data_IF_374511157329
#
_entry.id   IF_374511157329
#
_cell.length_a   1.000
_cell.length_b   1.000
_cell.length_c   1.000
_cell.angle_alpha   90.00
_cell.angle_beta   90.00
_cell.angle_gamma   90.00
#
_symmetry.space_group_name_H-M   'P 1'
#
loop_
_entity.id
_entity.type
_entity.pdbx_description
1 polymer ?
#
# COMPACT_ATOMS: atom_id res chain seq x y z
N UNK A 1 3.57 -14.37 14.67
CA UNK A 1 3.75 -15.06 13.26
C UNK A 1 4.99 -14.07 12.58
N UNK A 2 5.58 -14.73 12.15
CA UNK A 2 7.04 -14.19 11.33
C UNK A 2 6.58 -13.02 10.00
N UNK A 3 7.10 -12.78 9.94
CA UNK A 3 7.21 -11.92 8.44
C UNK A 3 6.94 -12.26 7.07
N UNK A 4 7.86 -13.25 6.95
CA UNK A 4 7.69 -14.75 6.01
C UNK A 4 6.68 -14.96 5.77
N UNK A 5 6.39 -15.90 7.12
CA UNK A 5 4.82 -16.80 7.08
C UNK A 5 3.74 -16.08 6.40
N UNK A 6 3.66 -14.84 7.41
CA UNK A 6 2.60 -14.09 6.90
C UNK A 6 2.72 -13.60 5.23
N UNK A 7 3.69 -13.31 4.83
CA UNK A 7 3.86 -13.28 3.14
C UNK A 7 3.68 -13.87 2.38
N UNK A 8 3.71 -15.13 2.78
CA UNK A 8 3.89 -16.46 2.71
C UNK A 8 1.98 -16.95 2.04
N UNK A 9 1.54 -16.67 3.51
CA UNK A 9 0.29 -16.81 3.36
C UNK A 9 -0.94 -15.51 2.36
N UNK A 10 -0.15 -14.61 2.18
CA UNK A 10 -0.57 -13.39 1.21
C UNK A 10 -0.21 -13.78 -0.10
N UNK A 11 0.60 -14.10 -0.64
CA UNK A 11 1.28 -15.41 -1.61
C UNK A 11 0.52 -16.17 -2.26
N UNK A 12 -0.25 -17.27 -1.43
CA UNK A 12 -0.95 -17.93 -1.54
C UNK A 12 -1.85 -18.09 -2.22
N UNK A 13 -2.63 -16.88 -1.97
CA UNK A 13 -4.06 -16.79 -2.54
C UNK A 13 -4.19 -16.83 -3.53
N UNK A 14 -5.05 -17.49 -4.22
CA UNK A 14 -5.91 -17.29 -5.66
C UNK A 14 -7.10 -16.94 -5.74
N UNK A 15 -7.78 -16.37 -6.50
CA UNK A 15 -9.25 -16.06 -6.41
C UNK A 15 -9.54 -15.41 -7.93
N UNK A 16 -11.04 -15.51 -8.41
CA UNK A 16 -11.42 -15.33 -9.97
C UNK A 16 -11.40 -13.87 -9.83
N UNK A 17 -10.84 -13.45 -11.22
CA UNK A 17 -10.60 -11.82 -11.34
C UNK A 17 -10.05 -10.88 -10.43
N UNK A 18 -8.81 -11.74 -9.81
CA UNK A 18 -7.70 -11.06 -8.72
C UNK A 18 -6.41 -11.57 -9.57
N UNK A 19 -5.58 -10.62 -9.47
CA UNK A 19 -4.04 -10.90 -9.45
C UNK A 19 -3.61 -10.78 -8.04
N UNK A 20 -2.78 -11.51 -7.51
CA UNK A 20 -2.07 -11.61 -6.63
C UNK A 20 -0.79 -11.25 -7.15
N UNK A 21 -0.29 -10.00 -6.41
CA UNK A 21 1.56 -9.41 -6.63
C UNK A 21 2.29 -10.09 -6.34
N UNK A 22 2.24 -10.80 -4.95
CA UNK A 22 3.55 -11.87 -4.62
C UNK A 22 3.23 -13.16 -5.13
N UNK A 23 2.06 -13.44 -5.65
CA UNK A 23 1.89 -14.95 -5.99
C UNK A 23 2.06 -14.81 -7.63
N UNK A 24 1.86 -14.48 -8.50
CA UNK A 24 1.72 -14.30 -9.43
C UNK A 24 2.83 -13.58 -10.11
N UNK A 25 3.37 -14.49 -11.47
CA UNK A 25 3.83 -13.51 -12.30
C UNK A 25 2.73 -12.61 -13.69
N UNK A 26 3.36 -11.59 -13.68
CA UNK A 26 2.37 -10.49 -14.93
C UNK A 26 3.48 -11.03 -16.22
N UNK A 27 2.57 -10.62 -17.10
CA UNK A 27 2.88 -10.51 -18.42
C UNK A 27 3.75 -9.76 -18.87
N UNK A 28 3.43 -8.31 -17.96
CA UNK A 28 4.78 -6.79 -17.99
C UNK A 28 5.93 -6.92 -17.04
N UNK A 29 6.21 -8.38 -16.46
CA UNK A 29 7.36 -8.80 -15.80
C UNK A 29 8.87 -8.79 -16.26
N UNK A 30 9.94 -7.97 -15.78
CA UNK A 30 10.98 -8.70 -16.59
C UNK A 30 11.27 -9.48 -16.05
N UNK A 31 12.56 -9.99 -15.66
CA UNK A 31 13.33 -10.87 -15.11
C UNK A 31 13.46 -10.59 -13.74
N UNK A 32 14.09 -9.06 -13.31
CA UNK A 32 13.99 -8.60 -12.49
C UNK A 32 13.19 -8.21 -11.73
N UNK A 33 11.68 -7.88 -12.44
CA UNK A 33 10.31 -8.10 -11.54
C UNK A 33 9.80 -9.32 -11.05
N UNK A 34 8.89 -9.52 -11.08
CA UNK A 34 7.85 -10.65 -10.87
C UNK A 34 7.66 -11.17 -9.04
N UNK A 35 7.14 -11.97 -8.74
CA UNK A 35 6.34 -12.20 -7.41
C UNK A 35 7.82 -12.00 -6.86
N UNK A 36 8.90 -12.78 -6.51
CA UNK A 36 9.73 -12.86 -5.84
C UNK A 36 10.61 -12.07 -5.61
N UNK A 37 10.66 -10.96 -6.68
CA UNK A 37 11.40 -9.11 -6.13
C UNK A 37 10.48 -8.22 -5.65
N UNK A 38 8.96 -8.78 -5.91
CA UNK A 38 7.91 -7.78 -4.82
C UNK A 38 7.44 -8.81 -3.46
N UNK A 39 7.89 -9.83 -3.20
CA UNK A 39 8.05 -10.34 -1.22
C UNK A 39 9.36 -10.10 -0.97
N UNK A 40 10.45 -9.84 -1.82
CA UNK A 40 11.63 -8.65 -0.74
C UNK A 40 11.22 -7.39 -0.64
N UNK A 41 10.58 -6.85 -1.73
CA UNK A 41 10.06 -5.35 -1.69
C UNK A 41 9.30 -4.77 -0.40
N UNK A 42 7.94 -6.32 -0.15
CA UNK A 42 7.12 -5.76 0.66
C UNK A 42 8.00 -6.73 2.16
N UNK A 43 8.55 -7.63 2.34
CA UNK A 43 9.42 -7.86 3.66
C UNK A 43 10.54 -6.27 4.15
N UNK A 44 11.20 -6.05 3.11
CA UNK A 44 11.79 -4.54 3.29
C UNK A 44 10.79 -3.78 4.40
N UNK A 45 9.36 -3.36 3.26
CA UNK A 45 8.94 -2.52 3.72
C UNK A 45 8.52 -2.42 5.13
N UNK A 46 7.55 -3.79 5.35
CA UNK A 46 7.49 -4.08 6.59
C UNK A 46 8.02 -4.55 7.60
N UNK A 47 9.70 -4.36 7.54
CA UNK A 47 10.60 -4.66 8.06
C UNK A 47 10.87 -3.48 9.42
N UNK A 48 9.56 -2.76 9.27
CA UNK A 48 9.30 -1.55 10.36
C UNK A 48 9.08 -1.81 12.05
N UNK A 49 9.83 -1.93 12.61
CA UNK A 49 9.39 -3.06 13.94
C UNK A 49 8.24 -2.12 14.86
N UNK A 50 8.39 -0.50 14.53
CA UNK A 50 7.39 0.36 15.37
C UNK A 50 7.59 1.30 14.42
N UNK A 51 7.05 1.31 13.52
CA UNK A 51 5.82 2.32 12.75
C UNK A 51 5.37 3.23 13.47
N UNK A 52 5.39 4.62 13.10
CA UNK A 52 4.77 5.43 13.76
C UNK A 52 3.05 5.72 13.16
N UNK A 53 2.98 5.65 12.23
CA UNK A 53 1.57 5.77 10.97
C UNK A 53 1.81 4.03 10.23
N UNK A 54 0.18 3.75 10.42
CA UNK A 54 0.06 3.04 9.44
C UNK A 54 -1.08 3.60 8.59
N UNK A 55 -1.14 3.41 7.01
CA UNK A 55 -2.12 3.89 6.29
C UNK A 55 -2.60 2.93 5.42
N UNK A 56 -3.79 2.37 5.46
CA UNK A 56 -4.83 1.43 5.19
C UNK A 56 -5.68 1.83 4.19
N UNK A 57 -5.13 1.64 2.75
CA UNK A 57 -5.80 1.95 1.78
C UNK A 57 -6.80 0.66 1.16
N UNK A 58 -7.45 0.84 0.08
CA UNK A 58 -8.60 -0.18 -0.32
C UNK A 58 -8.26 -1.28 -1.25
N UNK A 59 -7.20 -1.43 -2.58
CA UNK A 59 -6.56 -1.99 -3.02
C UNK A 59 -4.93 -1.80 -3.72
N UNK A 60 -4.79 -2.86 -4.44
CA UNK A 60 -3.31 -2.24 -4.89
C UNK A 60 -4.01 -2.16 -6.66
N UNK A 61 -3.77 -0.84 -7.37
CA UNK A 61 -3.72 -0.22 -8.79
C UNK A 61 -2.73 -1.01 -9.21
N UNK A 62 -3.24 -1.31 -10.86
CA UNK A 62 -2.66 -2.21 -12.03
C UNK A 62 -1.40 -1.55 -12.09
N UNK A 63 -1.25 -0.06 -11.67
CA UNK A 63 -0.04 0.25 -12.42
C UNK A 63 1.36 0.83 -11.30
N UNK A 64 0.82 0.32 -9.75
CA UNK A 64 1.58 0.61 -8.87
C UNK A 64 1.87 -0.43 -8.34
N UNK A 65 1.13 -0.97 -6.81
CA UNK A 65 1.61 -2.36 -6.09
C UNK A 65 1.54 -3.83 -6.64
N UNK A 66 0.98 -3.66 -7.85
CA UNK A 66 0.93 -4.80 -8.55
C UNK A 66 1.96 -4.90 -9.39
N UNK A 67 3.12 -4.15 -9.88
CA UNK A 67 4.48 -4.14 -9.95
C UNK A 67 5.04 -3.97 -9.16
N UNK A 68 5.28 -3.19 -7.98
CA UNK A 68 6.40 -2.82 -7.33
C UNK A 68 6.44 -3.83 -5.90
N UNK A 69 5.12 -3.78 -5.43
CA UNK A 69 4.93 -5.41 -4.18
C UNK A 69 4.71 -4.57 -3.09
N UNK A 70 4.56 -3.08 -3.38
CA UNK A 70 4.43 -2.26 -1.93
C UNK A 70 3.27 -1.13 -2.32
N UNK A 71 2.35 -1.08 -1.05
CA UNK A 71 0.79 -0.31 -1.87
C UNK A 71 1.39 1.18 -1.91
N UNK A 72 0.53 1.79 -2.82
CA UNK A 72 0.87 3.42 -2.91
C UNK A 72 2.17 3.43 -3.28
N UNK A 73 2.64 2.82 -4.27
CA UNK A 73 4.61 2.79 -4.64
C UNK A 73 4.54 1.97 -6.27
N UNK A 74 4.76 3.03 -6.83
CA UNK A 74 4.73 2.75 -8.46
C UNK A 74 6.48 1.99 -8.11
N UNK A 75 6.95 1.81 -10.16
CA UNK A 75 8.07 1.11 -10.46
C UNK A 75 8.91 2.37 -10.58
N UNK A 76 8.75 3.46 -10.23
CA UNK A 76 9.38 4.46 -10.60
C UNK A 76 9.74 5.37 -9.54
N UNK A 77 8.59 4.87 -8.19
CA UNK A 77 9.72 4.89 -6.88
C UNK A 77 10.54 4.78 -6.25
N UNK A 78 10.62 2.99 -6.74
CA UNK A 78 11.73 2.26 -6.17
C UNK A 78 12.33 2.11 -6.83
N UNK A 79 13.00 2.70 -8.26
CA UNK A 79 13.71 2.96 -9.38
C UNK A 79 14.34 4.12 -8.62
N UNK A 80 13.44 4.89 -8.04
CA UNK A 80 14.26 6.37 -7.91
C UNK A 80 14.80 6.19 -6.03
N UNK A 81 14.93 4.95 -5.71
CA UNK A 81 15.14 4.74 -4.08
C UNK A 81 14.51 5.64 -3.27
N UNK A 82 13.10 6.00 -3.36
CA UNK A 82 12.42 6.83 -2.75
C UNK A 82 11.73 6.26 -1.69
N UNK A 83 11.75 4.63 -1.79
CA UNK A 83 11.23 4.12 -0.42
C UNK A 83 11.53 3.59 0.18
N UNK A 84 11.51 3.71 1.81
CA UNK A 84 12.80 3.93 3.21
C UNK A 84 12.65 2.12 3.24
N UNK A 85 13.95 1.80 3.69
CA UNK A 85 14.13 0.38 3.74
C UNK A 85 14.31 -0.61 2.70
N UNK A 86 13.88 0.09 1.25
CA UNK A 86 13.94 -0.96 0.05
C UNK A 86 14.70 -0.54 -0.52
N UNK A 87 15.69 -1.28 -1.19
CA UNK A 87 16.60 -1.34 -1.63
C UNK A 87 16.21 -0.75 -3.10
N UNK A 88 16.65 0.86 -3.96
CA UNK A 88 16.71 0.69 -5.54
C UNK A 88 16.68 -0.66 -6.27
N UNK A 89 15.79 -0.82 -7.13
CA UNK A 89 16.24 -2.25 -8.15
C UNK A 89 17.54 -1.78 -9.30
N UNK A 90 18.23 -2.46 -9.53
CA UNK A 90 19.26 -2.17 -10.24
C UNK A 90 18.93 -1.64 -11.58
N UNK A 91 17.60 -2.67 -12.19
CA UNK A 91 17.00 -2.49 -13.41
C UNK A 91 15.50 -2.39 -13.40
N UNK A 92 14.49 -2.12 -14.85
CA UNK A 92 13.57 -2.30 -14.62
C UNK A 92 13.06 -3.41 -14.42
N UNK A 93 11.67 -3.38 -13.45
CA UNK A 93 11.06 -4.49 -13.05
C UNK A 93 9.84 -4.55 -13.84
N UNK A 94 9.83 -3.99 -14.84
CA UNK A 94 8.72 -4.04 -16.09
C UNK A 94 9.10 -3.55 -17.82
N UNK A 95 8.18 -4.44 -18.47
CA UNK A 95 8.41 -4.66 -19.95
C UNK A 95 8.08 -3.42 -20.82
N UNK A 96 7.03 -2.56 -20.32
CA UNK A 96 6.49 -1.15 -20.78
C UNK A 96 7.58 -0.28 -21.18
N UNK A 97 7.07 0.05 -22.05
CA UNK A 97 7.85 1.48 -22.91
C UNK A 97 7.92 2.20 -21.62
N UNK A 98 7.57 2.98 -20.60
CA UNK A 98 8.28 3.86 -19.88
C UNK A 98 7.90 3.43 -18.88
N UNK A 99 8.16 3.50 -17.14
CA UNK A 99 8.32 3.17 -16.06
C UNK A 99 6.83 3.45 -15.71
N UNK A 100 6.41 2.28 -14.93
CA UNK A 100 4.99 2.89 -14.48
C UNK A 100 5.02 3.45 -13.58
N UNK A 101 4.16 4.86 -13.62
CA UNK A 101 3.58 5.92 -12.48
C UNK A 101 2.53 5.93 -12.17
N UNK A 102 2.15 5.84 -10.82
CA UNK A 102 0.84 5.86 -10.47
C UNK A 102 0.57 7.76 -9.64
N UNK A 103 -0.10 8.37 -9.72
CA UNK A 103 -0.63 9.59 -9.61
C UNK A 103 -0.45 10.01 -8.05
N UNK A 104 -1.16 8.51 -7.09
CA UNK A 104 -1.50 8.59 -6.17
C UNK A 104 -0.17 8.04 -5.53
N UNK A 105 0.65 7.10 -5.55
CA UNK A 105 1.94 6.76 -5.19
C UNK A 105 3.00 8.03 -5.07
N UNK A 106 3.14 8.98 -6.05
CA UNK A 106 3.38 10.11 -6.54
C UNK A 106 3.06 11.12 -5.41
N UNK A 107 1.85 11.48 -5.02
CA UNK A 107 1.02 12.94 -3.96
C UNK A 107 1.19 11.98 -2.36
N UNK A 108 1.09 10.60 -2.42
CA UNK A 108 1.39 9.84 -0.97
C UNK A 108 3.13 10.43 -0.64
N UNK A 109 3.81 9.51 -1.60
CA UNK A 109 5.21 9.69 -0.71
C UNK A 109 5.91 11.23 -0.67
N UNK A 110 5.10 11.85 -1.96
CA UNK A 110 5.72 13.42 -1.44
C UNK A 110 5.18 14.26 0.08
N UNK A 111 3.95 13.60 0.02
CA UNK A 111 3.29 14.50 1.02
C UNK A 111 3.65 13.88 2.56
N UNK A 112 4.15 12.58 2.48
CA UNK A 112 4.77 12.10 3.75
C UNK A 112 6.08 12.57 4.08
N UNK A 113 6.91 12.70 2.83
CA UNK A 113 8.58 13.48 2.86
C UNK A 113 8.23 14.41 3.18
N UNK A 114 7.48 15.52 2.59
CA UNK A 114 7.01 17.27 3.15
C UNK A 114 6.63 17.27 4.70
N UNK A 115 5.97 16.11 5.16
CA UNK A 115 6.10 16.34 6.59
C UNK A 115 6.69 15.52 7.66
N UNK A 116 7.65 14.86 7.12
CA UNK A 116 9.15 14.09 7.80
C UNK A 116 8.15 12.79 8.30
N UNK A 117 7.48 12.42 7.71
CA UNK A 117 6.83 10.84 8.52
C UNK A 117 7.26 9.92 7.89
N UNK A 118 7.94 10.19 6.26
CA UNK A 118 8.09 8.71 4.96
C UNK A 118 8.36 7.30 5.99
N UNK A 119 9.79 7.52 6.76
CA UNK A 119 11.08 7.09 7.20
C UNK A 119 9.67 5.98 8.58
N UNK A 120 9.06 7.24 9.03
CA UNK A 120 8.14 6.08 10.37
C UNK A 120 6.89 5.60 9.47
N UNK A 121 6.38 5.77 8.12
CA UNK A 121 5.15 5.30 7.91
C UNK A 121 4.94 3.70 7.24
N UNK A 122 4.33 2.96 7.68
CA UNK A 122 4.37 1.62 6.64
C UNK A 122 2.59 1.68 6.08
N UNK A 123 2.80 0.80 5.13
CA UNK A 123 1.20 0.79 4.19
C UNK A 123 0.63 -0.70 4.27
N UNK A 124 -0.36 -0.71 3.91
CA UNK A 124 -1.03 -2.18 3.88
C UNK A 124 -2.64 -1.64 3.22
N UNK A 125 -3.43 -2.76 3.32
CA UNK A 125 -4.98 -2.16 2.39
C UNK A 125 -5.63 -3.38 2.61
N UNK A 126 -6.92 -3.11 3.21
CA UNK A 126 -8.23 -3.87 3.34
C UNK A 126 -8.06 -4.91 2.48
N UNK A 127 -8.02 -4.71 0.89
CA UNK A 127 -7.94 -6.18 0.22
C UNK A 127 -6.73 -5.90 -0.50
N UNK A 128 -5.57 -6.91 0.22
CA UNK A 128 -3.78 -6.73 -0.25
C UNK A 128 -3.45 -6.71 -1.82
N UNK A 129 -4.74 -8.04 -2.33
CA UNK A 129 -4.31 -8.04 -3.79
C UNK A 129 -5.23 -7.17 -4.97
N UNK A 130 -4.91 -7.41 -6.50
CA UNK A 130 -5.37 -6.40 -7.48
C UNK A 130 -6.28 -6.81 -7.85
N UNK A 131 -7.85 -6.51 -7.83
CA UNK A 131 -9.06 -7.08 -8.21
C UNK A 131 -9.53 -6.24 -9.82
N UNK A 132 -9.68 -6.65 -10.81
CA UNK A 132 -9.75 -6.26 -12.39
C UNK A 132 -11.04 -6.52 -12.69
N UNK A 133 -11.70 -5.94 -13.85
CA UNK A 133 -12.72 -6.25 -14.58
C UNK A 133 -12.09 -7.41 -15.88
N UNK A 134 -12.50 -8.48 -15.78
CA UNK A 134 -12.02 -9.92 -16.68
C UNK A 134 -12.66 -9.76 -17.91
N UNK A 135 -11.54 -9.66 -19.18
CA UNK A 135 -10.58 -9.89 -19.11
C UNK A 135 -9.73 -9.46 -19.15
N UNK A 136 -10.05 -8.10 -18.84
CA UNK A 136 -9.01 -6.55 -19.14
C UNK A 136 -8.30 -6.60 -17.67
N UNK A 137 -7.08 -7.08 -17.73
CA UNK A 137 -6.19 -7.13 -16.06
C UNK A 137 -5.56 -6.26 -16.11
N UNK A 138 -5.46 -5.21 -16.77
CA UNK A 138 -4.96 -3.80 -16.77
C UNK A 138 -6.00 -2.66 -16.24
N UNK A 139 -7.27 -2.95 -15.50
CA UNK A 139 -8.31 -2.40 -14.83
C UNK A 139 -8.20 -2.55 -13.15
N UNK A 140 -8.99 -1.22 -12.68
CA UNK A 140 -9.10 -1.35 -11.14
C UNK A 140 -10.57 -1.87 -10.98
N UNK A 141 -11.13 -2.55 -10.42
CA UNK A 141 -12.13 -2.98 -9.82
C UNK A 141 -12.49 -2.45 -7.99
N UNK A 142 -13.23 -1.75 -7.52
CA UNK A 142 -13.30 -2.24 -6.07
C UNK A 142 -13.48 -3.60 -5.78
N UNK A 143 -12.96 -4.04 -4.75
CA UNK A 143 -13.14 -5.07 -3.98
C UNK A 143 -14.73 -5.26 -3.74
N UNK A 144 -15.38 -6.07 -4.21
CA UNK A 144 -16.27 -7.07 -3.13
C UNK A 144 -16.51 -7.45 -1.50
N UNK A 145 -17.76 -7.65 -1.35
CA UNK A 145 -17.77 -7.66 0.46
C UNK A 145 -16.91 -8.83 0.91
N UNK A 146 -17.68 -10.02 0.05
CA UNK A 146 -17.01 -11.17 0.18
C UNK A 146 -15.96 -11.05 -0.07
N UNK A 147 -15.10 -10.23 -0.93
CA UNK A 147 -13.67 -10.34 -1.13
C UNK A 147 -12.86 -9.68 -0.03
N UNK A 148 -13.59 -8.71 0.72
CA UNK A 148 -13.16 -8.06 1.97
C UNK A 148 -13.20 -8.84 2.86
N UNK A 149 -14.30 -9.40 3.03
CA UNK A 149 -14.14 -10.51 4.23
C UNK A 149 -13.13 -11.71 4.17
N UNK A 150 -13.13 -11.80 2.97
CA UNK A 150 -11.65 -13.01 3.04
C UNK A 150 -10.60 -11.98 3.35
N UNK A 151 -10.43 -11.17 2.86
CA UNK A 151 -9.05 -10.15 3.38
C UNK A 151 -8.87 -10.07 4.93
N UNK A 152 -9.83 -10.04 5.93
CA UNK A 152 -10.20 -9.16 7.25
C UNK A 152 -9.21 -10.12 8.37
N UNK A 153 -8.74 -11.52 8.29
CA UNK A 153 -7.62 -12.04 8.86
C UNK A 153 -6.21 -11.37 8.44
N UNK A 154 -5.76 -10.87 7.25
CA UNK A 154 -5.27 -10.36 6.90
C UNK A 154 -4.22 -8.82 7.53
N UNK A 155 -5.53 -8.25 7.47
CA UNK A 155 -5.62 -6.95 7.79
C UNK A 155 -5.26 -7.18 9.16
N UNK A 156 -6.47 -7.50 10.24
CA UNK A 156 -6.15 -8.26 11.37
C UNK A 156 -4.79 -8.24 12.34
N UNK A 157 -4.46 -9.45 10.84
CA UNK A 157 -2.87 -9.68 11.39
C UNK A 157 -1.91 -8.48 11.85
N UNK A 158 -1.67 -7.55 9.98
CA UNK A 158 -1.10 -6.58 10.34
C UNK A 158 -1.37 -5.76 11.22
N UNK A 159 -2.53 -5.08 11.66
CA UNK A 159 -2.91 -4.36 12.99
C UNK A 159 -2.44 -4.83 14.41
N UNK A 160 -2.26 -5.78 14.37
CA UNK A 160 -1.84 -6.80 15.70
C UNK A 160 -0.34 -6.73 15.59
N UNK A 161 0.50 -6.42 14.52
CA UNK A 161 1.76 -6.36 13.79
C UNK A 161 2.21 -5.03 14.26
N UNK A 162 1.55 -3.68 14.30
CA UNK A 162 1.67 -2.62 14.31
C UNK A 162 0.44 -2.05 15.76
N UNK A 163 0.32 -2.76 16.64
CA UNK A 163 -0.22 -1.97 17.69
C UNK A 163 -0.28 -0.76 18.58
N UNK A 164 1.09 -0.25 18.40
CA UNK A 164 1.48 0.62 18.51
C UNK A 164 1.63 1.87 17.72
N UNK A 165 1.32 1.79 16.40
CA UNK A 165 1.10 2.77 15.22
C UNK A 165 -0.13 3.53 15.49
N UNK A 166 -0.32 4.88 14.86
CA UNK A 166 -1.53 5.55 14.77
C UNK A 166 -1.96 4.60 13.46
N UNK A 167 -3.45 4.36 13.47
CA UNK A 167 -3.80 4.01 12.18
C UNK A 167 -4.90 4.66 11.40
N UNK A 168 -4.13 5.04 9.74
CA UNK A 168 -5.23 6.42 9.21
C UNK A 168 -5.73 5.21 7.83
N UNK A 169 -6.91 5.86 7.63
CA UNK A 169 -7.88 4.91 6.52
C UNK A 169 -7.92 5.66 5.12
N UNK A 170 -7.24 5.44 4.12
CA UNK A 170 -7.56 6.11 2.67
C UNK A 170 -8.71 5.29 1.78
N UNK A 171 -10.13 6.34 2.05
CA UNK A 171 -11.16 6.18 1.65
C UNK A 171 -11.98 4.66 2.85
N UNK A 172 -13.42 5.25 2.18
CA UNK A 172 -14.63 4.33 2.62
C UNK A 172 -14.42 3.12 2.90
N UNK A 173 -13.57 2.15 1.88
CA UNK A 173 -13.54 0.48 1.97
C UNK A 173 -12.43 0.06 3.03
N UNK A 174 -11.86 1.18 3.31
CA UNK A 174 -10.65 0.59 4.60
C UNK A 174 -11.06 0.94 5.79
N UNK A 175 -11.51 2.14 5.75
CA UNK A 175 -12.63 2.49 7.09
C UNK A 175 -13.76 0.97 7.28
N UNK A 176 -14.34 1.13 6.10
CA UNK A 176 -15.07 -0.09 6.55
C UNK A 176 -14.86 -1.64 6.75
N UNK A 177 -13.35 -1.65 6.58
CA UNK A 177 -12.75 -3.12 7.32
C UNK A 177 -12.15 -2.68 8.14
N UNK A 178 -11.84 -1.80 8.62
CA UNK A 178 -11.64 -1.49 10.24
C UNK A 178 -12.84 -1.73 10.99
N UNK A 179 -14.47 -0.97 11.14
CA UNK A 179 -14.90 -1.27 11.81
C UNK A 179 -15.46 -2.80 11.47
N UNK A 180 -15.29 -3.73 10.40
CA UNK A 180 -15.87 -5.31 10.53
C UNK A 180 -15.08 -5.36 11.97
N UNK A 181 -13.74 -5.09 12.13
CA UNK A 181 -12.93 -5.62 13.05
C UNK A 181 -12.45 -5.36 14.19
N UNK A 182 -14.03 -4.75 14.14
CA UNK A 182 -14.26 -3.61 15.72
C UNK A 182 -13.10 -3.27 16.44
N UNK A 183 -12.33 -2.22 15.46
CA UNK A 183 -11.45 -1.11 15.46
C UNK A 183 -11.84 0.22 15.26
N UNK A 184 -11.22 0.80 16.35
CA UNK A 184 -11.93 2.47 16.42
C UNK A 184 -11.29 2.98 14.84
N UNK A 185 -12.25 3.90 13.99
CA UNK A 185 -11.88 4.72 13.19
C UNK A 185 -11.30 5.71 12.97
N UNK A 186 -10.10 6.38 12.74
CA UNK A 186 -10.13 7.89 13.02
C UNK A 186 -9.06 8.18 12.10
N UNK A 187 -8.63 9.41 11.56
CA UNK A 187 -9.55 9.91 10.62
C UNK A 187 -9.36 9.22 8.97
N UNK A 188 -10.68 9.24 8.12
CA UNK A 188 -10.63 8.89 6.53
C UNK A 188 -9.73 9.86 5.91
N UNK A 189 -9.17 9.88 5.70
CA UNK A 189 -8.35 10.60 4.14
C UNK A 189 -8.83 10.46 3.35
N UNK A 190 -9.13 11.33 2.80
CA UNK A 190 -9.62 11.37 0.47
C UNK A 190 -8.51 10.95 0.13
N UNK A 191 -8.89 9.89 -0.95
CA UNK A 191 -7.88 9.61 -2.20
C UNK A 191 -7.74 10.47 -2.80
N UNK A 192 -5.99 10.86 -2.99
CA UNK A 192 -5.79 12.02 -4.23
C UNK A 192 -5.94 11.80 -5.80
N UNK A 193 -6.79 11.02 -5.85
CA UNK A 193 -7.14 10.59 -7.23
C UNK A 193 -8.11 11.55 -7.36
N UNK A 194 -8.78 11.82 -8.62
CA UNK A 194 -9.40 12.74 -9.46
C UNK A 194 -9.64 14.06 -8.50
N UNK A 195 -8.10 14.92 -8.43
CA UNK A 195 -7.99 16.49 -8.24
C UNK A 195 -8.34 16.34 -6.41
N UNK A 196 -8.15 15.01 -5.62
CA UNK A 196 -8.44 14.96 -4.12
C UNK A 196 -6.77 15.42 -3.53
N UNK A 197 -5.99 15.58 -4.57
CA UNK A 197 -4.42 15.74 -3.78
C UNK A 197 -4.53 16.63 -2.95
N UNK A 198 -5.32 17.92 -2.91
CA UNK A 198 -5.34 19.08 -1.97
C UNK A 198 -5.66 18.60 -0.47
N UNK A 199 -7.20 18.36 -1.13
CA UNK A 199 -7.90 17.70 0.24
C UNK A 199 -6.86 16.47 1.10
N UNK A 200 -6.52 15.85 0.26
CA UNK A 200 -5.10 14.36 0.80
C UNK A 200 -4.40 15.17 1.62
N UNK A 201 -4.12 16.19 1.26
CA UNK A 201 -2.67 16.80 1.80
C UNK A 201 -2.83 17.44 3.32
N UNK A 202 -4.23 18.58 3.22
CA UNK A 202 -4.77 18.85 4.14
C UNK A 202 -5.05 18.16 5.30
N UNK A 203 -5.93 16.92 5.05
CA UNK A 203 -6.24 15.99 5.63
C UNK A 203 -5.03 15.51 6.39
N UNK A 204 -4.27 15.01 5.59
CA UNK A 204 -2.90 13.82 6.44
C UNK A 204 -2.22 15.22 7.27
N UNK A 205 -1.96 15.92 7.03
CA UNK A 205 -1.62 17.14 7.73
C UNK A 205 -2.07 17.56 9.58
N UNK A 206 -3.83 17.83 9.48
CA UNK A 206 -4.77 17.49 10.49
C UNK A 206 -4.42 16.33 11.15
N UNK A 207 -4.51 15.23 10.70
CA UNK A 207 -4.08 13.66 11.11
C UNK A 207 -2.70 13.82 12.07
N UNK A 208 -1.93 13.96 11.23
CA UNK A 208 -0.76 13.90 12.07
C UNK A 208 -0.38 15.18 13.27
N UNK A 209 -0.78 16.19 12.80
CA UNK A 209 -0.76 17.03 14.23
C UNK A 209 -1.66 16.82 15.58
N UNK A 210 -2.60 15.97 14.93
CA UNK A 210 -3.69 15.31 15.97
C UNK A 210 -2.91 14.21 16.66
N UNK A 211 -2.36 13.63 15.90
CA UNK A 211 -1.26 12.17 16.49
C UNK A 211 -0.29 12.95 17.13
N UNK A 212 0.14 13.99 17.06
CA UNK A 212 1.56 14.60 17.24
C UNK A 212 3.03 14.23 17.18
N UNK A 213 2.46 13.41 16.16
CA UNK A 213 3.47 12.95 14.67
C UNK A 213 4.10 14.04 14.06
N UNK A 214 3.68 15.51 13.85
CA UNK A 214 4.44 16.48 13.64
C UNK A 214 5.47 16.58 14.14
N UNK A 215 7.26 16.60 13.89
CA UNK A 215 7.76 17.18 14.75
C UNK A 215 7.74 18.83 14.77
N UNK A 216 7.71 19.17 16.33
CA UNK A 216 7.19 20.55 16.68
C UNK A 216 7.43 22.02 15.93
N UNK A 217 6.49 22.77 15.20
CA UNK A 217 6.32 23.51 14.02
C UNK A 217 7.73 24.32 14.21
N UNK A 218 8.33 24.22 13.49
CA UNK A 218 9.22 24.88 12.58
C UNK A 218 8.28 26.18 12.51
N UNK A 219 7.85 26.94 12.79
CA UNK A 219 7.26 28.46 12.79
C UNK A 219 8.64 29.17 11.92
#
# INVERSE_FOLDING_TARGET
>A
MTIERFIGRVAAVRLPGVFNPWGQRARGDTAAGGPAARRRHLRAHLSLAQPALLIVGEAPGYRGCRYSGIFFTDERKLLAGAVPRVPAPASRLTTFPQSLAELTATIMWKALYDFGIAERTVFWSAFPWHPFRAPEQHTNRRPTARELELALPFLDETLKRYEGARVATLGRVAEWSLKRLGRATSPVLRHPANGGATVFRTGLHTLLRDYGLLDGERL
#
